data_IF_883136277077
#
_entry.id   IF_883136277077
#
_cell.length_a   1.000
_cell.length_b   1.000
_cell.length_c   1.000
_cell.angle_alpha   90.00
_cell.angle_beta   90.00
_cell.angle_gamma   90.00
#
_symmetry.space_group_name_H-M   'P 1'
#
loop_
_entity.id
_entity.type
_entity.pdbx_description
1 polymer ?
#
# COMPACT_ATOMS: atom_id res chain seq x y z
N UNK A 1 16.18 9.75 11.71
CA UNK A 1 15.30 8.62 12.71
C UNK A 1 15.86 7.41 12.61
N UNK A 2 16.10 6.52 13.98
CA UNK A 2 16.47 5.62 13.26
C UNK A 2 15.36 4.19 13.15
N UNK A 3 15.96 3.39 11.66
CA UNK A 3 15.04 2.43 11.87
C UNK A 3 14.28 1.76 13.23
N UNK A 4 12.73 1.40 12.64
CA UNK A 4 12.07 0.54 13.45
C UNK A 4 12.26 -1.30 13.31
N UNK A 5 12.77 -1.68 14.28
CA UNK A 5 12.90 -3.20 13.80
C UNK A 5 12.26 -3.99 15.05
N UNK A 6 11.53 -4.93 14.84
CA UNK A 6 10.21 -5.95 15.71
C UNK A 6 9.23 -6.22 15.30
N UNK A 7 8.16 -6.07 16.55
CA UNK A 7 7.31 -5.69 16.25
C UNK A 7 6.35 -4.99 17.26
N UNK A 8 5.22 -3.80 16.47
CA UNK A 8 5.19 -2.64 17.06
C UNK A 8 3.40 -2.47 16.46
N UNK A 9 2.73 -1.61 17.32
CA UNK A 9 1.51 -1.63 17.10
C UNK A 9 1.54 0.46 17.06
N UNK A 10 0.46 0.60 16.42
CA UNK A 10 0.59 2.11 16.01
C UNK A 10 -0.66 2.27 15.68
N UNK A 11 -1.12 3.35 16.49
CA UNK A 11 -2.71 3.35 16.78
C UNK A 11 -2.69 4.85 16.58
N UNK A 12 -3.92 5.04 15.83
CA UNK A 12 -4.51 7.01 15.94
C UNK A 12 -3.91 7.50 15.49
N UNK A 13 -2.92 7.64 14.86
CA UNK A 13 -1.70 8.43 13.66
C UNK A 13 -3.14 9.35 13.42
N UNK A 14 -3.03 10.97 13.65
CA UNK A 14 -3.33 12.05 12.92
C UNK A 14 -2.61 13.60 12.72
N UNK A 15 -2.21 13.52 11.67
CA UNK A 15 -1.89 14.93 11.23
C UNK A 15 -0.57 14.78 10.13
N UNK A 16 0.80 14.87 10.25
CA UNK A 16 1.56 14.70 9.56
C UNK A 16 2.99 14.16 9.89
N UNK A 17 3.29 13.33 9.19
CA UNK A 17 4.37 12.56 10.28
C UNK A 17 5.52 11.78 8.91
N UNK A 18 6.61 11.96 9.09
CA UNK A 18 8.47 11.21 8.59
C UNK A 18 8.44 9.77 9.37
N UNK A 19 8.19 9.22 8.94
CA UNK A 19 8.39 7.81 9.35
C UNK A 19 9.76 7.32 9.42
N UNK A 20 10.37 6.78 10.51
CA UNK A 20 11.78 5.67 10.02
C UNK A 20 11.32 4.05 9.10
N UNK A 21 12.38 3.82 8.76
CA UNK A 21 11.94 2.53 8.31
C UNK A 21 11.86 1.44 9.24
N UNK A 22 10.89 0.84 8.19
CA UNK A 22 10.02 -0.33 9.26
C UNK A 22 10.29 -1.66 9.25
N UNK A 23 11.03 -2.62 10.00
CA UNK A 23 11.24 -4.25 9.32
C UNK A 23 10.61 -4.40 10.55
N UNK A 24 9.73 -5.54 10.09
CA UNK A 24 9.35 -6.69 11.01
C UNK A 24 7.91 -7.05 10.95
N UNK A 25 6.71 -7.04 12.21
CA UNK A 25 5.51 -6.71 12.29
C UNK A 25 5.23 -6.00 12.47
N UNK A 26 3.90 -5.15 11.85
CA UNK A 26 3.74 -4.07 11.90
C UNK A 26 1.63 -3.70 12.38
N UNK A 27 1.12 -3.54 13.32
CA UNK A 27 -0.31 -3.81 13.28
C UNK A 27 -0.39 -1.73 13.47
N UNK A 28 -1.28 -1.64 11.80
CA UNK A 28 -1.37 0.12 12.09
C UNK A 28 -2.85 0.50 11.88
N UNK A 29 -3.79 0.35 13.03
CA UNK A 29 -4.72 0.71 12.79
C UNK A 29 -5.09 2.25 12.78
N UNK A 30 -6.28 3.18 12.04
CA UNK A 30 -6.18 4.32 11.48
C UNK A 30 -5.23 5.44 11.45
N UNK A 31 -4.93 5.60 10.74
CA UNK A 31 -4.05 6.16 10.06
C UNK A 31 -4.69 7.66 8.93
N UNK A 32 -4.64 8.66 9.98
CA UNK A 32 -5.53 9.73 8.97
C UNK A 32 -4.32 11.08 8.60
N UNK A 33 -4.40 11.69 7.33
CA UNK A 33 -2.94 12.41 7.31
C UNK A 33 -2.55 12.25 5.72
N UNK A 34 -1.34 13.25 6.41
CA UNK A 34 0.22 13.21 5.22
C UNK A 34 1.03 12.59 5.98
N UNK A 35 1.39 11.53 4.98
CA UNK A 35 2.78 10.22 5.79
C UNK A 35 4.06 9.99 4.75
N UNK A 36 4.97 10.58 5.04
CA UNK A 36 5.95 10.32 3.92
C UNK A 36 6.71 8.54 4.90
N UNK A 37 6.28 7.97 4.16
CA UNK A 37 7.00 6.40 4.89
C UNK A 37 8.08 6.51 4.02
N UNK A 38 9.14 5.57 4.60
CA UNK A 38 10.15 5.41 4.39
C UNK A 38 10.01 3.96 3.45
N UNK A 39 10.91 3.03 3.72
CA UNK A 39 10.80 1.52 3.11
C UNK A 39 10.17 0.66 3.76
N UNK A 40 9.16 -0.37 3.51
CA UNK A 40 8.61 -1.12 4.66
C UNK A 40 8.80 -1.90 4.46
N UNK A 41 9.30 -3.20 5.16
CA UNK A 41 9.36 -4.33 5.28
C UNK A 41 9.02 -5.43 6.28
N UNK A 42 8.17 -6.65 5.86
CA UNK A 42 7.70 -7.70 6.64
C UNK A 42 6.57 -7.78 6.79
N UNK A 43 5.88 -7.97 7.42
CA UNK A 43 4.17 -8.43 7.77
C UNK A 43 3.66 -6.98 8.66
N UNK A 44 2.67 -6.52 7.57
CA UNK A 44 2.04 -5.19 7.77
C UNK A 44 0.58 -5.27 7.80
N UNK A 45 -0.15 -5.36 9.39
CA UNK A 45 -1.81 -5.31 8.72
C UNK A 45 -2.40 -3.75 9.19
N UNK A 46 -2.94 -3.40 8.01
CA UNK A 46 -3.24 -1.52 7.80
C UNK A 46 -4.95 -1.51 7.76
N UNK A 47 -5.80 -1.03 8.70
CA UNK A 47 -6.91 -1.28 8.73
C UNK A 47 -7.99 -0.21 7.72
N UNK A 48 -7.23 1.09 8.47
CA UNK A 48 -8.22 2.74 7.97
C UNK A 48 -6.74 3.54 7.73
N UNK A 49 -6.84 3.33 6.42
CA UNK A 49 -5.45 4.39 5.53
C UNK A 49 -6.57 5.73 5.22
N UNK A 50 -6.45 6.56 5.53
CA UNK A 50 -6.77 8.17 5.07
C UNK A 50 -6.30 9.07 4.86
N UNK A 51 -5.40 9.61 3.72
CA UNK A 51 -5.25 10.27 3.32
C UNK A 51 -3.72 10.72 2.41
N UNK A 52 -2.83 11.24 2.45
CA UNK A 52 -1.80 11.14 1.34
C UNK A 52 -0.44 10.37 2.11
N UNK A 53 0.01 9.44 0.87
CA UNK A 53 1.38 8.30 1.83
C UNK A 53 2.11 8.35 0.24
N UNK A 54 3.35 9.04 0.71
CA UNK A 54 4.46 8.49 -0.22
C UNK A 54 5.06 7.58 0.55
N UNK A 55 5.38 6.30 -0.46
CA UNK A 55 6.24 4.85 0.22
C UNK A 55 6.82 4.45 -0.93
N UNK A 56 8.15 4.43 -0.90
CA UNK A 56 9.37 4.44 -1.67
C UNK A 56 9.40 3.08 -2.33
N UNK A 57 9.24 2.07 -0.98
CA UNK A 57 9.57 0.24 -1.37
C UNK A 57 8.91 -0.29 -0.11
N UNK A 58 7.82 -1.38 -0.53
CA UNK A 58 6.91 -1.72 0.60
C UNK A 58 7.30 -3.70 -0.22
N UNK A 59 7.86 -4.58 0.82
CA UNK A 59 8.28 -5.26 0.70
C UNK A 59 8.00 -6.28 1.93
N UNK A 60 7.21 -7.86 1.29
CA UNK A 60 6.66 -8.78 2.00
C UNK A 60 4.97 -9.15 2.00
N UNK A 61 4.78 -9.17 3.23
CA UNK A 61 2.97 -9.32 3.56
C UNK A 61 2.69 -8.36 3.70
N UNK A 62 1.35 -7.18 2.96
CA UNK A 62 0.13 -6.99 3.63
C UNK A 62 -1.04 -6.95 3.51
N UNK A 63 -1.71 -6.70 4.75
CA UNK A 63 -3.23 -6.99 4.82
C UNK A 63 -3.65 -5.68 4.77
N UNK A 64 -4.60 -4.80 3.78
CA UNK A 64 -4.91 -3.48 3.93
C UNK A 64 -6.66 -3.59 3.70
N UNK A 65 -7.42 -3.16 4.87
CA UNK A 65 -8.83 -3.01 4.60
C UNK A 65 -9.47 -2.00 3.90
N UNK A 66 -9.53 -0.91 4.53
CA UNK A 66 -9.57 0.49 3.61
C UNK A 66 -8.42 1.62 3.18
N UNK A 67 -8.06 2.30 2.40
CA UNK A 67 -7.52 2.51 1.66
C UNK A 67 -8.18 3.84 1.13
N UNK A 68 -7.66 4.89 1.28
CA UNK A 68 -8.36 6.07 0.52
C UNK A 68 -7.67 7.42 0.59
N UNK A 69 -7.56 7.59 -0.63
CA UNK A 69 -6.94 8.99 -0.94
C UNK A 69 -5.78 9.24 -1.80
N UNK A 70 -4.67 9.68 -1.67
CA UNK A 70 -3.50 9.12 -2.53
C UNK A 70 -2.38 8.72 -2.13
N UNK A 71 -1.62 7.70 -3.31
CA UNK A 71 -1.04 6.91 -2.44
C UNK A 71 0.52 6.91 -4.16
N UNK A 72 1.30 6.84 -3.56
CA UNK A 72 2.60 6.78 -4.36
C UNK A 72 3.41 5.79 -4.14
N UNK A 73 3.74 4.63 -4.67
CA UNK A 73 4.12 3.51 -3.93
C UNK A 73 5.02 2.66 -5.20
N UNK A 74 6.21 3.57 -5.74
CA UNK A 74 6.77 3.16 -6.59
C UNK A 74 7.39 1.15 -6.84
N UNK A 75 7.70 0.59 -5.47
CA UNK A 75 7.89 -0.50 -5.84
C UNK A 75 7.48 -1.17 -4.99
N UNK A 76 6.25 -1.96 -5.28
CA UNK A 76 5.96 -3.71 -5.01
C UNK A 76 6.24 -4.85 -4.37
N UNK A 77 6.77 -5.44 -3.55
CA UNK A 77 6.97 -6.76 -3.65
C UNK A 77 6.43 -7.51 -2.54
N UNK A 78 5.71 -8.73 -3.27
CA UNK A 78 5.66 -9.90 -1.96
C UNK A 78 3.89 -9.92 -2.28
N UNK A 79 2.92 -10.25 -0.80
CA UNK A 79 1.59 -10.83 -1.48
C UNK A 79 1.27 -9.19 -0.52
N UNK A 80 0.10 -8.83 -1.45
CA UNK A 80 -1.03 -7.83 -0.70
C UNK A 80 -2.11 -8.51 -1.05
N UNK A 81 -3.01 -7.61 0.58
CA UNK A 81 -4.80 -8.17 -0.01
C UNK A 81 -5.09 -6.61 0.56
N UNK A 82 -6.14 -6.45 -0.55
CA UNK A 82 -6.85 -4.65 -0.29
C UNK A 82 -7.75 -4.72 -0.69
N UNK A 83 -8.56 -4.44 0.71
CA UNK A 83 -9.91 -4.77 0.22
C UNK A 83 -11.05 -3.36 -0.51
N UNK A 84 -10.96 -2.33 0.44
CA UNK A 84 -11.69 -1.47 -0.45
C UNK A 84 -10.24 -0.14 -0.68
N UNK A 85 -10.03 0.07 -2.42
CA UNK A 85 -9.11 1.18 -2.52
C UNK A 85 -10.02 1.78 -3.56
N UNK A 86 -10.05 3.15 -2.34
CA UNK A 86 -10.31 4.47 -3.34
C UNK A 86 -9.65 5.71 -3.33
N UNK A 87 -9.82 6.31 -4.68
CA UNK A 87 -8.75 7.20 -4.65
C UNK A 87 -7.93 7.46 -5.90
N UNK A 88 -6.34 8.08 -6.00
CA UNK A 88 -5.58 8.20 -7.08
C UNK A 88 -4.56 6.90 -6.09
N UNK A 89 -3.57 6.41 -6.87
CA UNK A 89 -2.59 4.94 -6.58
C UNK A 89 -1.47 5.17 -8.14
N UNK A 90 -0.02 5.41 -7.85
CA UNK A 90 0.51 5.48 -8.70
C UNK A 90 1.33 4.24 -8.50
N UNK A 91 1.53 3.29 -8.56
CA UNK A 91 2.23 2.03 -8.93
C UNK A 91 3.35 1.15 -9.87
N UNK A 92 4.25 2.35 -10.31
CA UNK A 92 5.31 2.03 -11.35
C UNK A 92 5.75 0.31 -11.27
N UNK A 93 5.84 -0.68 -10.51
CA UNK A 93 6.55 -1.81 -10.35
C UNK A 93 5.95 -2.70 -9.36
N UNK A 94 5.23 -3.33 -9.78
CA UNK A 94 3.94 -4.49 -9.18
C UNK A 94 4.16 -6.13 -9.42
N UNK A 95 5.54 -6.63 -8.30
CA UNK A 95 5.45 -7.91 -8.02
C UNK A 95 5.15 -9.21 -7.34
N UNK A 96 4.27 -9.73 -7.53
CA UNK A 96 4.38 -11.32 -6.69
C UNK A 96 2.63 -11.23 -6.50
N UNK A 97 1.90 -11.37 -5.35
CA UNK A 97 0.28 -11.95 -5.27
C UNK A 97 -0.56 -10.42 -5.13
N UNK A 98 -1.58 -10.33 -5.13
CA UNK A 98 -2.29 -9.35 -5.06
C UNK A 98 -4.02 -9.79 -5.27
N UNK A 99 -4.63 -9.51 -4.16
CA UNK A 99 -5.83 -9.71 -4.05
C UNK A 99 -6.65 -8.26 -4.17
N UNK A 100 -7.15 -7.46 -5.02
CA UNK A 100 -7.73 -6.38 -4.71
C UNK A 100 -9.07 -6.14 -5.21
N UNK A 101 -10.25 -6.97 -4.11
CA UNK A 101 -11.49 -6.96 -4.88
C UNK A 101 -12.40 -5.90 -4.98
N UNK A 102 -12.59 -4.86 -4.43
CA UNK A 102 -13.22 -3.50 -4.27
C UNK A 102 -12.55 -2.36 -4.72
N UNK A 103 -11.96 -1.70 -6.07
CA UNK A 103 -11.14 -1.16 -6.72
C UNK A 103 -11.75 -0.10 -7.08
N UNK A 104 -11.76 1.30 -6.37
CA UNK A 104 -12.62 2.66 -6.77
C UNK A 104 -11.92 4.00 -7.05
N UNK A 105 -11.02 3.69 -8.03
CA UNK A 105 -9.73 4.46 -8.10
C UNK A 105 -9.64 4.75 -9.58
N UNK A 106 -8.59 6.03 -10.05
CA UNK A 106 -8.09 6.09 -10.77
C UNK A 106 -6.30 5.11 -10.20
N UNK A 107 -5.75 4.46 -11.14
CA UNK A 107 -4.43 3.76 -10.50
C UNK A 107 -3.15 3.61 -12.21
N UNK A 108 -2.32 3.94 -12.39
CA UNK A 108 -1.36 3.86 -12.60
C UNK A 108 -0.49 2.90 -12.78
N UNK A 109 -0.56 1.24 -13.48
CA UNK A 109 0.29 0.06 -12.90
C UNK A 109 0.90 0.21 -14.17
N UNK A 110 2.58 0.33 -14.35
CA UNK A 110 3.01 0.56 -15.41
C UNK A 110 4.00 -0.94 -15.71
N UNK A 111 4.18 -1.70 -14.28
CA UNK A 111 4.27 -3.09 -14.76
C UNK A 111 3.95 -3.68 -13.83
N UNK A 112 2.94 -4.32 -14.18
CA UNK A 112 2.50 -5.86 -12.97
C UNK A 112 3.04 -7.43 -13.42
N UNK A 113 3.46 -7.68 -13.03
CA UNK A 113 4.37 -9.06 -12.66
C UNK A 113 3.42 -10.18 -11.43
N UNK A 114 3.61 -11.44 -12.19
CA UNK A 114 2.76 -12.06 -11.15
C UNK A 114 1.04 -12.71 -10.98
N UNK A 115 0.82 -12.88 -10.23
CA UNK A 115 -0.61 -13.67 -10.16
C UNK A 115 -1.30 -12.27 -9.66
N UNK A 116 -2.51 -11.99 -10.08
CA UNK A 116 -3.74 -10.49 -9.40
C UNK A 116 -4.97 -10.78 -9.54
N UNK A 117 -5.95 -10.80 -8.62
CA UNK A 117 -7.36 -10.85 -8.64
C UNK A 117 -7.66 -9.32 -8.62
N UNK A 118 -8.58 -8.59 -9.47
CA UNK A 118 -9.34 -7.54 -9.67
C UNK A 118 -10.65 -7.89 -9.95
N UNK A 119 -11.48 -8.93 -8.91
CA UNK A 119 -12.97 -8.59 -9.78
C UNK A 119 -13.64 -7.51 -10.22
N UNK A 120 -13.60 -6.59 -9.24
CA UNK A 120 -13.83 -5.41 -9.21
C UNK A 120 -13.84 -3.74 -9.55
N UNK A 121 -13.07 -3.64 -10.66
CA UNK A 121 -12.60 -3.04 -11.16
C UNK A 121 -13.57 -1.52 -11.63
N UNK A 122 -12.84 -0.34 -10.83
CA UNK A 122 -13.86 0.80 -11.06
C UNK A 122 -13.25 1.90 -11.41
N UNK A 123 -12.83 2.27 -12.38
CA UNK A 123 -11.95 3.84 -12.28
C UNK A 123 -11.38 4.30 -13.90
N UNK A 124 -10.53 4.92 -13.84
CA UNK A 124 -9.81 5.43 -14.84
C UNK A 124 -8.55 4.79 -14.69
N UNK A 125 -7.88 3.43 -15.40
CA UNK A 125 -7.11 2.93 -15.61
C UNK A 125 -6.11 2.26 -16.46
N UNK A 126 -4.87 2.74 -16.15
CA UNK A 126 -3.72 2.55 -17.07
C UNK A 126 -3.06 1.15 -16.73
N UNK A 127 -3.07 0.47 -17.24
CA UNK A 127 -1.57 -0.63 -17.30
C UNK A 127 -1.46 -1.62 -18.38
N UNK A 128 -0.10 -0.55 -19.07
CA UNK A 128 -0.03 -1.52 -20.30
C UNK A 128 0.86 -2.29 -20.24
N UNK A 129 1.48 -2.71 -19.48
CA UNK A 129 2.23 -4.06 -19.18
C UNK A 129 2.41 -4.89 -18.06
N UNK A 130 0.92 -6.01 -18.46
CA UNK A 130 0.39 -7.10 -17.33
C UNK A 130 1.03 -8.21 -18.32
N UNK A 131 2.00 -8.68 -17.15
CA UNK A 131 2.52 -9.84 -17.38
C UNK A 131 2.05 -11.38 -16.06
N UNK A 132 1.03 -12.18 -16.40
CA UNK A 132 0.61 -12.88 -15.52
C UNK A 132 1.95 -13.94 -15.26
#
# INVERSE_FOLDING_TARGET
>A
MPDLRGKYDIHDLRGKYDMPDLRGKYEMPDLRGKYDMPDLRGENDMLNLLGKYDTPDLRGEYDIHDLRGKYDMPDLRGKYDIHDLRGKYDMPDVHGKYDMPDLRCKYDILNLRGKYDMPDLRGEDDMPNLLG
#
